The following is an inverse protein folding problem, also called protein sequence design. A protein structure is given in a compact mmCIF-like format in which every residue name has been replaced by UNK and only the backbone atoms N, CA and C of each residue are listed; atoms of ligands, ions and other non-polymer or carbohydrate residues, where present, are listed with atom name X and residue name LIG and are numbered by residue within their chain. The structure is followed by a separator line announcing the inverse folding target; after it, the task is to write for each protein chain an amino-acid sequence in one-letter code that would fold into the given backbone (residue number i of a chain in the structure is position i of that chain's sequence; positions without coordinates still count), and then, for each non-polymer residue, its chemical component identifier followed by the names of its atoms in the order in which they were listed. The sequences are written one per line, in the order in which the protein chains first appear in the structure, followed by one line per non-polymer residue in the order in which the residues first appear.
data_IF_355618964312
#
_entry.id   IF_355618964312
#
_cell.length_a   1.000
_cell.length_b   1.000
_cell.length_c   1.000
_cell.angle_alpha   90.00
_cell.angle_beta   90.00
_cell.angle_gamma   90.00
#
_symmetry.space_group_name_H-M   'P 1'
#
loop_
_entity.id
_entity.type
_entity.pdbx_description
1 polymer ?
#
# COMPACT_ATOMS: atom_id res chain seq x y z
N UNK A 1 19.68 -4.05 -12.49
CA UNK A 1 19.23 -3.52 -13.42
C UNK A 1 18.49 -3.81 -14.19
N UNK A 2 17.90 -3.59 -15.54
CA UNK A 2 16.62 -3.89 -16.32
C UNK A 2 17.86 -4.46 -17.18
N UNK A 3 17.10 -5.70 -17.87
CA UNK A 3 17.62 -6.13 -18.91
C UNK A 3 17.65 -6.55 -20.45
N UNK A 4 18.09 -5.90 -21.37
CA UNK A 4 17.30 -6.13 -22.22
C UNK A 4 18.64 -7.08 -23.79
N UNK A 5 17.48 -7.71 -24.61
CA UNK A 5 18.05 -8.54 -25.84
C UNK A 5 18.43 -7.87 -26.86
N UNK A 6 19.79 -7.60 -27.51
CA UNK A 6 19.98 -7.28 -29.33
C UNK A 6 19.81 -8.05 -29.49
N UNK A 7 19.56 -8.07 -30.85
CA UNK A 7 20.44 -8.73 -32.76
C UNK A 7 20.35 -8.00 -33.20
N UNK A 8 21.71 -7.72 -33.77
CA UNK A 8 22.43 -7.22 -35.32
C UNK A 8 21.81 -8.45 -36.22
N UNK A 9 21.36 -8.45 -37.65
CA UNK A 9 20.84 -8.77 -38.74
C UNK A 9 21.24 -8.08 -40.26
N UNK A 10 22.37 -8.98 -40.73
CA UNK A 10 22.73 -8.85 -41.69
C UNK A 10 21.99 -9.40 -42.95
N UNK A 11 21.75 -8.85 -43.98
CA UNK A 11 21.58 -9.33 -45.10
C UNK A 11 20.53 -10.96 -45.08
N UNK A 12 19.15 -10.35 -43.61
CA UNK A 12 18.94 -12.10 -43.46
C UNK A 12 19.39 -13.06 -42.86
N UNK A 13 20.56 -12.68 -42.25
CA UNK A 13 20.91 -13.73 -41.05
C UNK A 13 21.92 -12.92 -39.86
N UNK A 14 21.53 -13.77 -39.07
CA UNK A 14 21.58 -13.15 -37.45
C UNK A 14 23.39 -12.80 -37.38
N UNK A 15 23.53 -11.95 -36.99
CA UNK A 15 25.38 -11.52 -36.77
C UNK A 15 25.68 -11.59 -35.28
N UNK A 16 24.57 -10.89 -34.55
CA UNK A 16 24.92 -11.02 -33.53
C UNK A 16 23.30 -11.27 -32.77
N UNK A 17 23.52 -12.71 -31.95
CA UNK A 17 22.30 -13.07 -31.42
C UNK A 17 22.20 -13.08 -29.91
N UNK A 18 21.14 -12.48 -29.10
CA UNK A 18 20.63 -12.53 -27.90
C UNK A 18 21.81 -11.70 -27.26
N UNK A 19 22.22 -10.73 -27.80
CA UNK A 19 23.15 -10.17 -26.79
C UNK A 19 22.54 -9.18 -25.55
N UNK A 20 22.96 -9.64 -24.21
CA UNK A 20 22.33 -8.93 -23.16
C UNK A 20 22.74 -7.28 -23.27
N UNK A 21 22.08 -6.34 -22.85
CA UNK A 21 22.08 -4.96 -22.49
C UNK A 21 21.54 -4.84 -21.21
N UNK A 22 22.60 -4.18 -19.87
CA UNK A 22 22.04 -4.06 -18.80
C UNK A 22 22.16 -2.39 -18.79
N UNK A 23 20.90 -2.07 -17.69
CA UNK A 23 20.18 -0.52 -18.12
C UNK A 23 21.79 -0.05 -16.86
N UNK A 24 22.13 1.06 -17.05
CA UNK A 24 22.34 1.83 -16.48
C UNK A 24 21.97 2.79 -15.63
N UNK A 25 21.67 3.69 -14.66
CA UNK A 25 21.37 5.16 -14.80
C UNK A 25 22.46 5.95 -14.50
N UNK A 26 22.73 7.20 -15.35
CA UNK A 26 23.56 8.47 -15.27
C UNK A 26 23.10 9.02 -14.05
N UNK A 27 23.93 10.16 -13.86
CA UNK A 27 23.89 11.77 -12.75
C UNK A 27 22.90 12.62 -13.51
N UNK A 28 22.86 12.57 -14.69
CA UNK A 28 21.80 13.08 -15.87
C UNK A 28 20.07 12.94 -15.55
N UNK A 29 19.90 11.36 -15.01
CA UNK A 29 18.87 11.08 -14.90
C UNK A 29 18.44 10.11 -15.76
N UNK A 30 19.18 9.97 -17.40
CA UNK A 30 19.40 9.24 -18.48
C UNK A 30 19.90 7.66 -17.89
N UNK A 31 19.26 6.89 -18.99
CA UNK A 31 19.81 5.41 -18.71
C UNK A 31 20.56 4.93 -20.12
N UNK A 32 21.77 4.52 -19.85
CA UNK A 32 22.51 3.80 -21.01
C UNK A 32 22.36 2.35 -20.82
N UNK A 33 22.43 1.88 -22.38
CA UNK A 33 22.33 0.03 -22.37
C UNK A 33 23.77 -0.67 -22.61
N UNK A 34 24.43 -1.17 -21.77
CA UNK A 34 25.40 -1.56 -22.28
C UNK A 34 25.52 -3.17 -22.42
N UNK A 35 26.45 -3.72 -23.45
CA UNK A 35 26.63 -5.40 -23.10
C UNK A 35 27.63 -5.30 -22.07
N UNK A 36 28.02 -6.77 -22.15
CA UNK A 36 29.18 -6.73 -21.15
C UNK A 36 30.76 -6.18 -21.80
N UNK A 37 31.53 -6.04 -20.97
CA UNK A 37 32.75 -5.55 -20.88
C UNK A 37 33.65 -5.97 -22.07
N UNK A 38 33.32 -7.21 -22.30
CA UNK A 38 34.08 -8.42 -22.98
C UNK A 38 33.26 -8.05 -24.75
N UNK A 39 32.24 -7.70 -24.89
CA UNK A 39 31.72 -8.35 -25.78
C UNK A 39 31.63 -6.52 -26.68
N UNK A 40 32.31 -7.08 -27.77
CA UNK A 40 32.14 -6.10 -28.44
C UNK A 40 31.50 -6.23 -30.18
N UNK A 41 30.31 -4.79 -30.12
CA UNK A 41 29.37 -4.65 -31.22
C UNK A 41 30.43 -3.81 -32.46
N UNK A 42 30.23 -4.64 -33.31
CA UNK A 42 30.57 -3.65 -34.61
C UNK A 42 29.06 -3.76 -35.89
N UNK A 43 29.00 -2.89 -36.00
CA UNK A 43 27.71 -2.04 -36.99
C UNK A 43 27.67 -1.20 -37.85
N UNK A 44 27.05 -0.75 -38.55
CA UNK A 44 26.80 0.44 -39.07
C UNK A 44 27.28 0.10 -41.02
N UNK A 45 27.55 -1.08 -41.27
CA UNK A 45 27.25 -1.74 -42.60
C UNK A 45 26.05 -1.14 -43.15
N UNK A 46 25.72 -1.30 -44.77
CA UNK A 46 24.52 -1.37 -44.86
C UNK A 46 23.80 -2.47 -44.87
N UNK A 47 22.35 -2.37 -45.44
CA UNK A 47 21.67 -3.72 -45.23
C UNK A 47 21.81 -4.28 -43.52
N UNK A 48 22.17 -3.82 -42.67
CA UNK A 48 21.56 -4.05 -40.79
C UNK A 48 20.39 -3.59 -40.64
N UNK A 49 19.89 -4.32 -39.63
CA UNK A 49 18.68 -4.10 -38.89
C UNK A 49 19.13 -4.49 -37.65
N UNK A 50 18.80 -3.69 -36.87
CA UNK A 50 18.98 -4.07 -35.19
C UNK A 50 17.55 -3.86 -34.41
N UNK A 51 17.40 -5.14 -33.53
CA UNK A 51 15.73 -5.46 -33.14
C UNK A 51 16.37 -5.50 -31.59
N UNK A 52 15.51 -5.05 -30.56
CA UNK A 52 15.90 -5.00 -29.23
C UNK A 52 14.62 -5.49 -28.87
N UNK A 53 14.32 -6.56 -27.34
CA UNK A 53 13.14 -6.58 -26.54
C UNK A 53 13.31 -6.75 -25.50
N UNK A 54 12.54 -6.54 -24.40
CA UNK A 54 12.44 -6.18 -22.76
C UNK A 54 11.18 -7.43 -22.54
N UNK A 55 11.48 -7.90 -21.23
CA UNK A 55 12.28 -8.15 -21.13
C UNK A 55 13.44 -9.35 -21.40
N UNK A 56 14.98 -9.71 -20.95
CA UNK A 56 16.12 -10.31 -21.22
C UNK A 56 15.29 -11.93 -20.75
N UNK A 57 15.45 -12.68 -22.62
CA UNK A 57 15.51 -14.31 -21.81
C UNK A 57 16.90 -14.77 -22.10
N UNK A 58 17.19 -16.31 -21.74
CA UNK A 58 18.55 -16.54 -21.86
C UNK A 58 17.99 -17.56 -22.77
N UNK A 59 17.16 -18.33 -22.96
CA UNK A 59 16.60 -18.83 -24.17
C UNK A 59 15.89 -18.62 -25.33
N UNK A 60 16.40 -18.19 -26.29
CA UNK A 60 15.83 -17.46 -27.71
C UNK A 60 15.88 -18.37 -28.91
N UNK A 61 16.05 -19.43 -28.72
CA UNK A 61 16.66 -20.70 -29.88
C UNK A 61 14.82 -20.78 -30.36
N UNK A 62 15.00 -20.58 -31.87
CA UNK A 62 13.73 -20.37 -32.98
C UNK A 62 12.31 -19.54 -32.46
N UNK A 63 12.64 -18.35 -31.69
CA UNK A 63 12.02 -17.55 -31.30
C UNK A 63 12.05 -16.39 -32.22
N UNK A 64 12.64 -16.03 -33.14
CA UNK A 64 13.04 -15.06 -33.82
C UNK A 64 13.40 -15.72 -35.59
N UNK A 65 12.80 -14.48 -36.23
CA UNK A 65 12.90 -14.39 -37.98
C UNK A 65 13.53 -13.56 -38.38
N UNK A 66 15.18 -14.00 -38.89
CA UNK A 66 16.34 -13.16 -39.71
C UNK A 66 16.04 -12.60 -40.67
N UNK A 67 14.47 -13.22 -41.48
CA UNK A 67 14.45 -13.15 -42.74
C UNK A 67 13.28 -11.26 -42.62
N UNK A 68 13.01 -11.14 -41.40
CA UNK A 68 11.83 -10.06 -41.29
C UNK A 68 12.43 -8.81 -41.42
N UNK A 69 11.79 -7.62 -41.44
CA UNK A 69 12.22 -6.22 -41.59
C UNK A 69 11.64 -5.60 -40.35
N UNK A 70 10.68 -5.80 -39.85
CA UNK A 70 9.99 -5.06 -39.30
C UNK A 70 9.94 -6.01 -37.43
N UNK A 71 9.98 -5.13 -36.17
CA UNK A 71 10.13 -5.97 -35.28
C UNK A 71 8.98 -6.89 -34.88
N UNK A 72 7.72 -6.92 -35.12
CA UNK A 72 6.36 -7.50 -34.98
C UNK A 72 6.89 -8.86 -35.48
N UNK A 73 7.38 -9.16 -36.81
CA UNK A 73 7.61 -9.96 -37.53
C UNK A 73 8.77 -10.50 -37.08
N UNK A 74 10.00 -10.04 -37.11
CA UNK A 74 10.70 -11.05 -36.28
C UNK A 74 10.97 -11.22 -35.43
N UNK A 75 10.29 -10.44 -34.01
CA UNK A 75 9.73 -11.29 -32.89
C UNK A 75 8.20 -12.07 -33.12
N UNK A 76 7.42 -12.55 -33.54
CA UNK A 76 6.68 -13.16 -33.95
C UNK A 76 6.07 -14.20 -33.32
N UNK A 77 7.21 -15.02 -33.15
CA UNK A 77 7.44 -16.83 -32.28
C UNK A 77 7.25 -16.31 -30.95
N UNK A 78 8.35 -15.48 -30.84
CA UNK A 78 8.23 -14.57 -29.17
C UNK A 78 7.21 -14.18 -28.75
N UNK A 79 6.46 -13.06 -29.46
CA UNK A 79 5.25 -12.49 -29.13
C UNK A 79 4.18 -13.25 -29.02
N UNK A 80 3.95 -14.36 -29.89
CA UNK A 80 2.82 -15.35 -29.68
C UNK A 80 3.21 -16.60 -28.61
N UNK A 81 4.27 -16.78 -28.38
CA UNK A 81 4.89 -17.77 -27.38
C UNK A 81 4.75 -16.77 -25.89
N UNK A 82 4.54 -15.97 -25.70
CA UNK A 82 5.05 -15.14 -24.48
C UNK A 82 3.94 -15.34 -23.27
N UNK A 83 4.00 -15.74 -22.49
CA UNK A 83 3.20 -16.13 -21.20
C UNK A 83 3.39 -15.09 -20.12
N UNK A 84 2.23 -13.96 -20.39
CA UNK A 84 2.33 -13.04 -18.70
C UNK A 84 2.40 -13.89 -17.43
N UNK A 85 2.78 -13.06 -16.33
CA UNK A 85 2.72 -14.29 -14.99
C UNK A 85 1.26 -14.43 -14.97
N UNK A 86 0.74 -15.32 -14.30
CA UNK A 86 -0.61 -15.62 -13.90
C UNK A 86 -0.79 -14.74 -12.59
N UNK A 87 0.41 -14.69 -11.73
CA UNK A 87 0.40 -13.33 -10.50
C UNK A 87 1.35 -12.76 -10.90
N UNK A 88 0.83 -10.78 -11.09
CA UNK A 88 1.12 -9.87 -11.07
C UNK A 88 1.29 -9.05 -9.88
N UNK A 89 0.98 -9.40 -9.30
CA UNK A 89 0.11 -8.79 -7.70
C UNK A 89 1.48 -7.48 -7.20
N UNK A 90 2.86 -8.53 -7.32
CA UNK A 90 4.16 -7.56 -7.56
C UNK A 90 4.57 -6.86 -8.64
N UNK A 91 5.42 -5.40 -8.39
CA UNK A 91 6.01 -4.85 -9.35
C UNK A 91 7.18 -5.75 -10.24
N UNK A 92 7.66 -6.29 -10.04
CA UNK A 92 8.97 -7.12 -10.58
C UNK A 92 7.86 -8.08 -11.42
N UNK A 93 6.85 -8.50 -11.08
CA UNK A 93 5.95 -9.89 -11.97
C UNK A 93 5.34 -8.85 -13.12
N UNK A 94 4.89 -8.19 -12.58
CA UNK A 94 3.84 -7.22 -13.13
C UNK A 94 5.15 -7.01 -14.83
N UNK A 95 5.45 -5.91 -14.38
CA UNK A 95 7.09 -5.51 -14.92
C UNK A 95 7.54 -6.72 -16.71
N UNK A 96 7.75 -7.51 -15.50
CA UNK A 96 8.41 -8.76 -16.28
C UNK A 96 7.59 -9.17 -16.99
N UNK A 97 6.00 -9.27 -17.32
CA UNK A 97 4.83 -9.76 -17.84
C UNK A 97 5.08 -9.24 -18.85
N UNK A 98 5.38 -7.42 -19.27
CA UNK A 98 5.35 -7.08 -20.11
C UNK A 98 6.08 -6.48 -21.49
N UNK A 99 5.92 -7.61 -22.50
CA UNK A 99 7.20 -8.19 -23.82
C UNK A 99 7.06 -6.38 -24.31
N UNK A 100 7.94 -5.98 -24.68
CA UNK A 100 8.19 -4.89 -25.09
C UNK A 100 9.16 -5.05 -26.55
N UNK A 101 9.10 -4.47 -27.54
CA UNK A 101 10.24 -4.82 -29.00
C UNK A 101 10.02 -3.54 -29.24
N UNK A 102 11.75 -3.36 -30.46
CA UNK A 102 11.67 -2.11 -31.02
C UNK A 102 12.50 -2.60 -31.88
N UNK A 103 12.68 -1.91 -33.34
CA UNK A 103 13.57 -1.63 -33.89
C UNK A 103 14.61 -0.46 -33.84
N UNK A 104 15.44 -0.65 -34.73
CA UNK A 104 16.98 0.16 -33.77
C UNK A 104 16.92 1.65 -34.84
N UNK A 105 17.32 2.52 -34.82
CA UNK A 105 18.25 3.54 -35.82
C UNK A 105 19.56 3.85 -35.03
N UNK A 106 20.48 4.04 -36.28
CA UNK A 106 21.86 4.26 -36.24
C UNK A 106 22.40 5.82 -36.22
N UNK A 107 23.40 6.45 -35.50
CA UNK A 107 23.44 7.38 -35.48
C UNK A 107 24.86 7.42 -35.50
N UNK A 108 25.76 7.92 -36.85
CA UNK A 108 27.22 7.90 -36.91
C UNK A 108 28.09 9.23 -35.60
N UNK A 109 28.66 8.97 -34.88
CA UNK A 109 29.53 10.21 -33.58
C UNK A 109 30.53 10.01 -34.87
N UNK A 110 31.03 11.28 -34.01
CA UNK A 110 33.23 11.69 -34.28
C UNK A 110 33.70 10.48 -33.92
N UNK A 111 34.77 10.17 -34.47
CA UNK A 111 35.76 8.62 -34.34
C UNK A 111 34.72 8.09 -34.28
N UNK A 112 34.55 7.51 -35.67
CA UNK A 112 33.90 6.08 -35.78
C UNK A 112 32.99 5.57 -34.82
N UNK A 113 32.73 6.14 -33.99
CA UNK A 113 31.60 5.52 -32.67
C UNK A 113 30.26 5.35 -33.68
N UNK A 114 29.21 4.17 -33.32
CA UNK A 114 27.93 4.23 -33.67
C UNK A 114 27.11 4.16 -32.59
N UNK A 115 26.24 5.16 -32.06
CA UNK A 115 24.99 5.11 -31.27
C UNK A 115 23.99 4.37 -32.04
N UNK A 116 23.30 3.80 -31.25
CA UNK A 116 22.37 3.09 -31.49
C UNK A 116 20.69 3.53 -30.35
N UNK A 117 19.43 4.10 -31.23
CA UNK A 117 18.76 4.47 -30.45
C UNK A 117 17.26 3.31 -31.06
N UNK A 118 16.73 3.01 -30.00
CA UNK A 118 15.26 2.48 -29.84
C UNK A 118 14.42 3.18 -29.20
N UNK A 119 13.31 3.16 -29.74
CA UNK A 119 11.98 3.38 -29.36
C UNK A 119 10.91 2.13 -29.38
N UNK A 120 11.17 1.86 -27.85
CA UNK A 120 10.13 0.66 -27.66
C UNK A 120 8.64 0.61 -27.24
N UNK A 121 7.93 -0.17 -28.08
CA UNK A 121 6.37 -0.75 -27.66
C UNK A 121 6.28 -1.85 -27.72
N UNK A 122 5.09 -1.87 -26.90
CA UNK A 122 4.39 -2.82 -25.98
C UNK A 122 3.80 -3.73 -27.39
N UNK A 123 4.32 -4.95 -27.06
CA UNK A 123 3.68 -5.99 -27.88
C UNK A 123 2.72 -6.63 -27.06
N UNK A 124 2.81 -6.76 -25.73
CA UNK A 124 1.57 -6.92 -24.87
C UNK A 124 0.19 -6.19 -24.73
N UNK A 125 -0.88 -6.02 -24.09
CA UNK A 125 -2.32 -5.37 -23.94
C UNK A 125 -2.17 -4.93 -22.63
N UNK A 126 -3.27 -4.07 -22.03
CA UNK A 126 -3.40 -3.78 -20.37
C UNK A 126 -4.71 -3.85 -20.51
N UNK A 127 -4.64 -4.94 -19.38
CA UNK A 127 -6.51 -4.50 -18.71
C UNK A 127 -6.34 -3.89 -17.70
N UNK A 128 -7.31 -2.44 -17.37
CA UNK A 128 -7.63 -1.85 -16.04
C UNK A 128 -8.85 -1.87 -15.29
N UNK A 129 -8.30 -2.15 -14.43
CA UNK A 129 -9.76 -2.77 -13.23
C UNK A 129 -9.79 -1.18 -12.51
N UNK A 130 -10.96 -0.95 -12.83
CA UNK A 130 -11.28 0.36 -12.01
C UNK A 130 -12.72 -0.47 -10.87
N UNK A 131 -12.64 -0.53 -9.63
CA UNK A 131 -13.24 -0.43 -8.75
C UNK A 131 -14.28 1.01 -8.69
N UNK A 132 -15.55 0.64 -8.01
CA UNK A 132 -16.32 1.34 -7.56
C UNK A 132 -15.96 2.43 -6.47
N UNK A 133 -16.17 4.09 -6.25
CA UNK A 133 -15.96 4.41 -4.85
C UNK A 133 -17.55 4.81 -3.91
N UNK A 134 -16.73 4.77 -2.62
CA UNK A 134 -18.12 4.66 -2.19
C UNK A 134 -17.96 6.02 -0.79
N UNK A 135 -18.90 7.06 -0.88
CA UNK A 135 -19.01 8.05 -0.43
C UNK A 135 -19.60 8.34 0.85
N UNK A 136 -19.40 7.98 2.18
CA UNK A 136 -20.32 8.20 3.46
C UNK A 136 -21.04 9.44 3.46
N UNK A 137 -22.19 10.02 3.37
CA UNK A 137 -22.58 11.12 3.69
C UNK A 137 -22.87 11.17 5.05
N UNK A 138 -22.08 11.95 5.91
CA UNK A 138 -22.91 11.39 7.40
C UNK A 138 -24.15 12.35 7.72
N UNK A 139 -25.04 11.54 8.72
CA UNK A 139 -25.94 12.12 8.74
C UNK A 139 -26.68 12.63 10.16
N UNK A 140 -25.19 13.02 11.14
CA UNK A 140 -24.62 13.44 12.54
C UNK A 140 -25.39 14.91 12.83
N UNK A 141 -26.74 14.94 13.83
CA UNK A 141 -27.65 16.22 13.98
C UNK A 141 -26.59 16.75 15.05
N UNK A 142 -25.46 16.64 15.75
CA UNK A 142 -25.03 17.32 16.82
C UNK A 142 -23.37 17.76 16.24
N UNK A 143 -22.71 16.97 15.19
CA UNK A 143 -21.51 17.22 14.71
C UNK A 143 -21.84 17.83 13.17
N UNK A 144 -21.35 18.62 12.25
CA UNK A 144 -20.94 17.92 11.34
C UNK A 144 -19.59 17.90 10.83
N UNK A 145 -19.69 16.52 9.94
CA UNK A 145 -18.43 15.84 9.71
C UNK A 145 -18.35 15.54 8.28
N UNK A 146 -17.41 16.06 7.56
CA UNK A 146 -17.21 16.28 6.44
C UNK A 146 -17.61 14.41 5.54
N UNK A 147 -18.13 14.65 4.03
CA UNK A 147 -17.82 13.49 3.55
C UNK A 147 -16.69 12.22 3.40
N UNK A 148 -17.25 11.00 4.28
CA UNK A 148 -15.75 10.31 4.04
C UNK A 148 -15.38 9.51 2.91
N UNK A 149 -14.88 9.75 1.93
CA UNK A 149 -14.66 9.17 0.67
C UNK A 149 -13.74 7.97 0.28
N UNK A 150 -14.44 6.72 0.38
CA UNK A 150 -13.32 5.23 0.58
C UNK A 150 -13.94 4.95 -0.73
N UNK A 151 -12.54 5.17 -1.49
CA UNK A 151 -12.12 4.05 -2.54
C UNK A 151 -11.95 2.78 -2.31
N UNK A 152 -12.80 2.09 -2.33
CA UNK A 152 -12.99 0.45 -2.65
C UNK A 152 -11.71 0.56 -2.97
N UNK A 153 -10.86 -0.22 -2.00
CA UNK A 153 -9.47 -0.86 -1.91
C UNK A 153 -10.11 -2.24 -2.57
N UNK A 154 -9.97 -2.73 -3.70
CA UNK A 154 -10.15 -4.24 -3.76
C UNK A 154 -10.10 -5.21 -2.95
N UNK A 155 -10.60 -6.11 -3.74
CA UNK A 155 -10.87 -6.83 -4.03
C UNK A 155 -9.99 -7.51 -3.51
N UNK A 156 -10.12 -8.66 -2.32
CA UNK A 156 -9.32 -9.71 -2.18
C UNK A 156 -9.24 -10.92 -3.70
N UNK A 157 -8.23 -10.44 -4.13
CA UNK A 157 -7.95 -11.32 -5.48
C UNK A 157 -7.20 -12.92 -5.06
N UNK A 158 -7.15 -13.30 -3.70
CA UNK A 158 -6.54 -14.25 -3.41
C UNK A 158 -6.95 -15.53 -3.67
N UNK A 159 -8.11 -16.19 -4.35
CA UNK A 159 -9.32 -17.22 -4.85
C UNK A 159 -9.07 -16.77 -6.51
N UNK A 160 -8.43 -15.96 -7.21
CA UNK A 160 -7.98 -15.60 -8.72
C UNK A 160 -7.47 -16.32 -8.92
N UNK A 161 -7.27 -16.77 -10.31
CA UNK A 161 -6.54 -17.36 -11.15
C UNK A 161 -5.26 -16.72 -11.66
N UNK A 162 -6.26 -15.24 -11.91
CA UNK A 162 -5.22 -14.55 -12.26
C UNK A 162 -4.98 -13.28 -11.44
N UNK A 163 -3.54 -12.53 -10.65
CA UNK A 163 -3.71 -12.01 -9.62
C UNK A 163 -3.16 -10.21 -10.41
N UNK A 164 -3.85 -9.58 -10.01
CA UNK A 164 -3.82 -8.06 -10.99
C UNK A 164 -2.76 -7.14 -10.09
N UNK A 165 -1.51 -6.23 -10.03
CA UNK A 165 -0.99 -5.13 -9.65
C UNK A 165 -1.68 -3.84 -9.37
N UNK A 166 -1.77 -3.86 -7.85
CA UNK A 166 -2.21 -2.73 -7.24
C UNK A 166 -1.43 -1.40 -7.99
N UNK A 167 -1.99 0.10 -8.14
CA UNK A 167 -1.23 1.10 -8.72
C UNK A 167 -1.82 2.12 -7.94
N UNK A 168 -3.04 2.17 -7.35
CA UNK A 168 -3.71 3.19 -6.65
C UNK A 168 -4.76 1.86 -5.72
N UNK A 169 -5.92 2.65 -4.63
CA UNK A 169 -6.61 2.53 -3.56
C UNK A 169 -7.78 2.41 -4.91
N UNK A 170 -8.31 0.97 -5.34
CA UNK A 170 -9.63 0.94 -6.37
C UNK A 170 -8.68 1.09 -8.09
N UNK A 171 -7.84 0.89 -8.11
CA UNK A 171 -7.12 0.61 -9.50
C UNK A 171 -6.36 -0.37 -9.61
N UNK A 172 -6.33 -0.87 -10.28
CA UNK A 172 -5.52 -2.27 -10.72
C UNK A 172 -5.07 -2.44 -12.43
N UNK A 173 -4.12 -3.14 -12.24
CA UNK A 173 -3.07 -3.60 -13.67
C UNK A 173 -2.96 -4.86 -13.71
N UNK A 174 -3.35 -5.53 -14.95
CA UNK A 174 -2.66 -6.74 -15.10
C UNK A 174 -2.60 -6.97 -17.46
N UNK A 175 -1.52 -6.98 -17.36
CA UNK A 175 -0.90 -7.31 -18.72
C UNK A 175 -1.51 -9.17 -19.68
N UNK A 176 -1.77 -8.85 -20.28
CA UNK A 176 -2.25 -9.64 -21.44
C UNK A 176 -1.55 -10.27 -22.90
N UNK A 177 -1.21 -11.51 -23.04
CA UNK A 177 -0.88 -11.79 -24.66
C UNK A 177 -1.81 -11.64 -25.66
N UNK A 178 -2.25 -10.29 -26.25
CA UNK A 178 -3.41 -9.95 -27.44
C UNK A 178 -3.27 -11.32 -28.24
N UNK A 179 -2.77 -12.26 -29.08
CA UNK A 179 -2.19 -12.93 -29.58
C UNK A 179 -2.91 -14.43 -28.88
N UNK A 180 -2.27 -14.77 -27.69
CA UNK A 180 -3.12 -16.08 -27.39
C UNK A 180 -4.46 -15.55 -26.42
N UNK A 181 -4.20 -14.50 -25.44
CA UNK A 181 -5.19 -13.97 -25.03
C UNK A 181 -5.34 -14.85 -23.33
N UNK A 182 -6.20 -15.18 -22.57
CA UNK A 182 -6.30 -15.92 -21.70
C UNK A 182 -8.07 -16.67 -21.44
N UNK A 183 -7.71 -17.74 -21.37
CA UNK A 183 -9.64 -18.29 -21.36
C UNK A 183 -9.71 -18.25 -19.51
N UNK A 184 -8.09 -17.57 -18.35
CA UNK A 184 -8.46 -17.92 -17.26
C UNK A 184 -9.17 -16.55 -16.80
N UNK A 185 -10.18 -16.25 -15.51
CA UNK A 185 -10.91 -14.92 -14.91
C UNK A 185 -9.92 -14.57 -14.18
N UNK A 186 -9.92 -12.87 -14.27
CA UNK A 186 -9.98 -12.25 -12.98
C UNK A 186 -10.85 -12.34 -11.91
N UNK A 187 -10.96 -12.71 -11.07
CA UNK A 187 -11.92 -12.55 -9.58
C UNK A 187 -11.83 -11.92 -8.73
N UNK A 188 -12.78 -11.94 -7.92
CA UNK A 188 -12.67 -10.78 -7.01
C UNK A 188 -13.69 -10.72 -5.74
N UNK A 189 -13.03 -9.86 -4.67
CA UNK A 189 -14.51 -9.97 -3.86
C UNK A 189 -13.88 -8.25 -3.09
N UNK A 190 -15.24 -7.69 -2.70
CA UNK A 190 -14.94 -6.48 -2.20
C UNK A 190 -16.35 -6.05 -1.00
N UNK A 191 -16.20 -4.83 -0.38
CA UNK A 191 -17.16 -4.47 0.29
C UNK A 191 -17.28 -5.36 1.49
N UNK A 192 -15.90 -6.02 2.23
CA UNK A 192 -15.59 -6.72 2.90
C UNK A 192 -16.14 -8.14 2.77
N UNK A 193 -16.21 -8.53 1.01
CA UNK A 193 -16.26 -9.75 0.96
C UNK A 193 -17.95 -10.14 0.35
N UNK A 194 -18.83 -9.52 0.93
CA UNK A 194 -20.34 -8.85 0.34
C UNK A 194 -20.30 -8.63 -0.87
N UNK A 195 -19.42 -8.51 -1.88
CA UNK A 195 -19.49 -8.90 -3.55
C UNK A 195 -18.77 -9.47 -4.02
N UNK A 196 -19.33 -9.94 -4.90
CA UNK A 196 -18.30 -10.52 -5.95
C UNK A 196 -18.00 -10.03 -7.35
N UNK A 197 -16.79 -10.28 -8.45
CA UNK A 197 -17.09 -9.81 -9.49
C UNK A 197 -15.87 -10.83 -10.07
N UNK A 198 -16.25 -11.03 -11.47
CA UNK A 198 -15.62 -11.75 -12.61
C UNK A 198 -15.65 -11.41 -13.53
N UNK A 199 -14.38 -11.55 -14.72
CA UNK A 199 -14.13 -11.22 -15.84
C UNK A 199 -13.42 -11.81 -16.35
N UNK A 200 -12.88 -12.28 -17.89
CA UNK A 200 -11.86 -12.61 -18.55
C UNK A 200 -11.37 -11.77 -19.71
N UNK A 201 -9.94 -10.89 -19.65
CA UNK A 201 -8.92 -9.88 -19.74
C UNK A 201 -9.08 -10.21 -21.09
N UNK A 202 -9.64 -10.34 -21.87
CA UNK A 202 -9.74 -10.19 -23.61
C UNK A 202 -9.25 -8.82 -24.41
N UNK A 203 -8.61 -8.88 -24.86
CA UNK A 203 -7.81 -7.51 -25.43
C UNK A 203 -7.13 -7.93 -26.82
N UNK A 204 -7.31 -7.73 -27.82
CA UNK A 204 -6.37 -8.78 -29.11
C UNK A 204 -5.82 -7.26 -30.00
N UNK A 205 -5.65 -6.44 -29.09
CA UNK A 205 -4.20 -5.66 -30.27
C UNK A 205 -3.33 -5.10 -29.39
N UNK A 206 -2.19 -5.40 -29.46
CA UNK A 206 -0.69 -4.85 -28.98
C UNK A 206 -0.82 -3.45 -29.01
N UNK A 207 -0.06 -3.13 -27.58
CA UNK A 207 0.18 -1.87 -27.12
C UNK A 207 -1.23 -0.96 -27.20
N UNK A 208 -2.28 -1.85 -26.71
CA UNK A 208 -4.30 -1.32 -26.25
C UNK A 208 -4.03 -1.43 -24.69
N UNK A 209 -5.35 -0.84 -23.92
CA UNK A 209 -6.02 -1.02 -23.06
C UNK A 209 -7.22 -1.05 -22.91
N UNK A 210 -7.93 -1.68 -22.12
CA UNK A 210 -9.01 -2.16 -22.04
C UNK A 210 -9.59 -1.75 -20.24
N UNK A 211 -10.71 -1.01 -19.91
CA UNK A 211 -10.99 -0.71 -18.67
C UNK A 211 -11.73 -1.56 -18.28
N UNK A 212 -11.93 -2.34 -17.25
CA UNK A 212 -12.90 -3.15 -16.58
C UNK A 212 -13.34 -2.62 -15.45
N UNK A 213 -14.59 -1.93 -15.82
CA UNK A 213 -15.14 -0.93 -14.30
C UNK A 213 -16.31 -2.01 -13.61
N UNK A 214 -16.04 -2.79 -12.12
CA UNK A 214 -16.45 -3.10 -11.64
C UNK A 214 -17.92 -2.13 -10.79
N UNK A 215 -18.99 -2.30 -10.75
CA UNK A 215 -20.27 -1.38 -10.56
C UNK A 215 -20.57 -0.49 -11.58
N UNK A 216 -19.87 -0.40 -12.36
CA UNK A 216 -19.53 0.51 -13.20
C UNK A 216 -18.62 1.44 -13.09
N UNK A 217 -17.79 1.38 -12.12
CA UNK A 217 -16.59 2.00 -11.38
C UNK A 217 -17.58 3.77 -10.77
N UNK A 218 -18.95 3.50 -10.36
CA UNK A 218 -19.90 4.61 -10.24
C UNK A 218 -19.30 5.44 -8.71
N UNK A 219 -19.42 6.31 -7.97
CA UNK A 219 -19.62 7.17 -7.06
C UNK A 219 -20.99 6.52 -6.56
N UNK A 220 -20.70 5.19 -5.33
CA UNK A 220 -21.85 4.97 -4.52
C UNK A 220 -22.00 6.15 -3.34
N UNK A 221 -22.90 6.75 -3.09
CA UNK A 221 -23.64 7.58 -2.08
C UNK A 221 -24.39 6.67 -0.67
N UNK A 222 -23.63 6.68 0.53
CA UNK A 222 -24.70 5.78 1.23
C UNK A 222 -24.41 6.93 2.82
N UNK A 223 -25.73 7.35 2.82
CA UNK A 223 -25.97 8.06 4.23
C UNK A 223 -25.82 7.81 5.69
N UNK A 224 -24.88 7.92 6.24
CA UNK A 224 -24.55 7.25 7.34
C UNK A 224 -24.30 8.05 8.90
N UNK A 225 -25.25 7.71 9.84
CA UNK A 225 -25.09 8.46 11.00
C UNK A 225 -23.74 8.14 11.45
N UNK A 226 -22.34 8.46 12.03
CA UNK A 226 -21.38 7.96 12.54
C UNK A 226 -21.21 7.63 14.26
N UNK A 227 -21.13 6.69 14.86
CA UNK A 227 -21.41 6.65 16.30
C UNK A 227 -20.25 5.91 17.12
N UNK A 228 -20.21 6.00 18.32
CA UNK A 228 -19.23 4.91 18.96
C UNK A 228 -20.04 3.39 19.01
N UNK A 229 -18.92 2.80 18.08
CA UNK A 229 -19.48 1.20 18.02
C UNK A 229 -19.99 0.77 16.75
N UNK A 230 -19.82 1.86 15.97
CA UNK A 230 -19.78 1.31 14.10
C UNK A 230 -18.00 0.63 14.49
N UNK A 231 -18.53 -0.35 13.00
CA UNK A 231 -17.21 -0.78 12.63
C UNK A 231 -16.20 -0.69 11.58
N UNK A 232 -15.03 -0.66 11.57
CA UNK A 232 -14.30 0.07 10.27
C UNK A 232 -13.45 -1.35 10.07
N UNK A 233 -13.52 -1.65 8.92
CA UNK A 233 -13.18 -2.66 8.22
C UNK A 233 -11.73 -2.43 7.21
N UNK A 234 -10.90 -3.40 7.12
CA UNK A 234 -9.85 -3.11 6.55
C UNK A 234 -9.93 -2.53 5.09
N UNK A 235 -10.63 -2.40 4.23
CA UNK A 235 -11.15 -1.87 3.04
C UNK A 235 -11.66 -0.20 3.52
N UNK A 236 -11.42 -0.10 4.50
CA UNK A 236 -12.25 1.24 4.88
C UNK A 236 -13.87 1.44 5.06
N UNK A 237 -14.46 0.64 4.48
CA UNK A 237 -15.65 0.29 4.89
C UNK A 237 -16.21 0.60 6.08
N UNK A 238 -17.16 1.38 6.59
CA UNK A 238 -18.28 1.69 7.62
C UNK A 238 -19.72 0.92 7.60
N UNK A 239 -19.79 -0.22 8.98
CA UNK A 239 -20.78 -0.88 9.08
C UNK A 239 -21.49 0.04 10.63
N UNK A 240 -22.57 0.18 10.56
CA UNK A 240 -22.89 0.69 12.12
C UNK A 240 -23.40 -0.39 12.86
N UNK A 241 -23.08 -0.20 14.02
CA UNK A 241 -23.07 -1.04 15.15
C UNK A 241 -24.50 -2.20 15.32
N UNK A 242 -25.73 -1.55 14.86
CA UNK A 242 -26.92 -1.50 14.69
C UNK A 242 -26.94 -3.20 13.20
N UNK A 243 -26.23 -3.23 12.97
CA UNK A 243 -26.23 -4.08 12.03
C UNK A 243 -25.59 -5.74 11.90
N UNK A 244 -26.32 -6.32 11.48
CA UNK A 244 -25.83 -7.78 11.91
C UNK A 244 -24.81 -8.05 10.93
N UNK A 245 -23.33 -8.57 11.25
CA UNK A 245 -22.41 -8.92 10.36
C UNK A 245 -22.11 -10.11 10.18
N UNK A 246 -21.74 -10.63 8.77
CA UNK A 246 -21.68 -11.55 8.57
C UNK A 246 -19.71 -11.81 8.79
N UNK A 247 -20.05 -13.47 8.72
CA UNK A 247 -18.60 -13.64 9.34
C UNK A 247 -17.18 -12.91 8.92
N UNK A 248 -17.34 -12.71 7.28
CA UNK A 248 -16.45 -12.28 6.55
C UNK A 248 -16.62 -10.82 7.06
N UNK A 249 -17.54 -10.09 7.28
CA UNK A 249 -17.06 -8.84 7.68
C UNK A 249 -16.49 -9.20 9.24
N UNK A 250 -16.91 -9.70 10.22
CA UNK A 250 -15.84 -9.84 11.47
C UNK A 250 -14.74 -10.12 10.94
N UNK A 251 -14.18 -10.65 10.38
CA UNK A 251 -12.97 -11.13 9.90
C UNK A 251 -12.48 -9.67 9.52
N UNK A 252 -13.00 -9.18 8.80
CA UNK A 252 -12.39 -7.81 7.91
C UNK A 252 -12.58 -6.62 8.86
N UNK A 253 -13.13 -6.71 10.30
CA UNK A 253 -13.23 -5.52 10.98
C UNK A 253 -11.50 -5.39 11.68
N UNK A 254 -11.08 -4.31 11.44
CA UNK A 254 -9.63 -4.02 12.26
C UNK A 254 -10.10 -2.99 13.43
N UNK A 255 -10.51 -2.35 13.15
CA UNK A 255 -11.36 -0.87 14.68
C UNK A 255 -12.45 -0.74 14.74
N UNK A 256 -13.01 -0.57 15.84
CA UNK A 256 -13.75 -0.10 16.48
C UNK A 256 -14.62 1.63 16.88
N UNK A 257 -15.18 2.43 16.10
CA UNK A 257 -15.36 3.85 15.87
C UNK A 257 -15.28 4.13 17.45
N UNK A 258 -15.22 4.69 18.19
CA UNK A 258 -14.99 5.29 19.46
C UNK A 258 -15.54 7.22 19.84
N UNK A 259 -15.31 7.70 18.90
CA UNK A 259 -15.69 9.08 18.77
C UNK A 259 -16.01 9.04 17.56
N UNK A 260 -17.16 10.14 17.26
CA UNK A 260 -17.65 10.64 15.96
C UNK A 260 -17.42 12.02 15.63
N UNK A 261 -16.55 12.45 14.33
CA UNK A 261 -16.39 13.50 14.20
C UNK A 261 -14.64 14.02 14.77
N UNK A 262 -13.68 15.35 14.49
CA UNK A 262 -12.60 15.81 14.76
C UNK A 262 -13.03 16.20 16.05
N UNK A 263 -12.02 15.83 17.40
CA UNK A 263 -11.99 16.01 18.47
C UNK A 263 -11.58 17.48 18.54
N UNK A 264 -11.85 18.57 19.59
CA UNK A 264 -12.39 20.33 19.29
C UNK A 264 -10.46 20.16 20.21
N UNK A 265 -10.19 19.40 21.07
CA UNK A 265 -8.28 19.00 22.10
C UNK A 265 -7.95 18.50 20.68
N UNK A 266 -8.29 17.98 19.74
CA UNK A 266 -6.61 17.54 18.65
C UNK A 266 -6.14 18.47 18.26
N UNK A 267 -4.83 19.14 17.88
CA UNK A 267 -4.52 19.69 17.55
C UNK A 267 -3.54 19.06 16.32
N UNK A 268 -3.67 17.69 15.92
CA UNK A 268 -2.95 17.19 14.97
C UNK A 268 -3.55 17.36 13.50
N UNK A 269 -2.96 17.36 12.65
CA UNK A 269 -3.46 18.00 11.11
C UNK A 269 -2.87 16.57 10.27
N UNK A 270 -4.09 16.30 9.00
CA UNK A 270 -3.86 15.25 8.73
C UNK A 270 -3.79 15.16 7.42
N UNK A 271 -3.19 16.06 6.68
CA UNK A 271 -3.53 16.25 4.99
C UNK A 271 -2.60 15.35 4.25
N UNK A 272 -1.17 14.60 5.30
CA UNK A 272 -0.17 14.31 4.16
C UNK A 272 -0.58 12.78 4.68
N UNK A 273 -1.72 12.40 4.97
CA UNK A 273 -2.25 10.88 5.92
C UNK A 273 -3.07 10.07 4.66
N UNK A 274 -3.53 9.25 4.34
CA UNK A 274 -5.08 8.54 3.43
C UNK A 274 -6.05 9.77 3.85
N UNK A 275 -6.18 10.47 5.30
CA UNK A 275 -7.62 11.16 4.93
C UNK A 275 -7.69 12.48 4.15
N UNK A 276 -6.15 12.68 3.89
CA UNK A 276 -6.44 14.01 3.02
C UNK A 276 -6.45 15.77 3.16
N UNK A 277 -6.82 15.87 4.55
CA UNK A 277 -7.46 17.19 4.69
C UNK A 277 -7.01 17.34 6.78
N UNK A 278 -7.27 18.30 7.22
CA UNK A 278 -6.98 18.90 8.12
C UNK A 278 -7.58 18.30 9.46
N UNK A 279 -9.03 17.65 9.10
CA UNK A 279 -9.54 16.98 10.00
C UNK A 279 -10.03 15.99 9.73
N UNK A 280 -9.94 14.70 10.72
CA UNK A 280 -10.83 13.62 10.78
C UNK A 280 -12.23 13.44 10.58
N UNK A 281 -12.35 12.26 10.12
CA UNK A 281 -14.04 11.79 10.66
C UNK A 281 -14.73 10.93 11.80
N UNK A 282 -13.59 10.64 12.46
CA UNK A 282 -13.87 10.15 13.53
C UNK A 282 -12.26 9.27 13.99
N UNK A 283 -12.76 8.67 14.99
CA UNK A 283 -11.49 7.72 15.86
C UNK A 283 -12.06 6.41 16.23
N UNK A 284 -10.50 5.43 15.74
CA UNK A 284 -11.48 4.30 15.91
C UNK A 284 -10.60 3.50 16.71
N UNK A 285 -11.07 2.63 17.69
CA UNK A 285 -9.18 1.69 18.42
C UNK A 285 -9.63 0.31 17.48
N UNK A 286 -8.19 0.13 17.53
CA UNK A 286 -8.06 -1.69 16.89
C UNK A 286 -8.57 -2.56 17.55
N UNK A 287 -9.28 -3.59 16.88
CA UNK A 287 -9.52 -4.81 17.48
C UNK A 287 -8.89 -5.57 18.22
N UNK A 288 -7.26 -5.40 17.56
CA UNK A 288 -6.54 -6.50 19.04
C UNK A 288 -5.41 -5.32 19.37
N UNK A 289 -4.72 -5.59 20.46
CA UNK A 289 -3.68 -5.31 20.95
C UNK A 289 -2.55 -5.53 20.68
N UNK A 290 -2.10 -4.33 20.23
CA UNK A 290 -0.22 -4.36 19.38
C UNK A 290 0.22 -5.41 20.69
N UNK A 291 0.12 -5.23 22.10
CA UNK A 291 0.91 -5.99 23.14
C UNK A 291 -0.23 -6.20 24.25
N UNK A 292 -0.77 -7.15 24.39
CA UNK A 292 -1.41 -7.39 24.99
C UNK A 292 -1.06 -7.17 26.67
N UNK A 293 -1.33 -6.83 27.59
CA UNK A 293 -1.27 -6.89 29.37
C UNK A 293 -1.51 -8.30 29.70
N UNK A 294 -1.21 -8.68 30.57
CA UNK A 294 0.09 -8.52 31.21
C UNK A 294 1.15 -9.57 30.51
N UNK A 295 1.37 -9.45 29.01
CA UNK A 295 2.47 -10.24 28.88
C UNK A 295 3.59 -9.52 28.92
N UNK A 296 4.79 -9.69 28.36
CA UNK A 296 6.16 -8.99 28.28
C UNK A 296 6.02 -7.56 28.70
N UNK A 297 5.06 -6.83 28.01
CA UNK A 297 5.17 -5.63 27.70
C UNK A 297 6.19 -4.56 26.89
N UNK A 298 5.73 -3.50 26.31
CA UNK A 298 6.66 -2.90 26.06
C UNK A 298 7.41 -1.74 27.07
N UNK A 299 8.74 -0.95 26.88
CA UNK A 299 8.95 0.34 27.55
C UNK A 299 8.29 1.65 26.55
N UNK A 300 8.08 2.65 27.58
CA UNK A 300 7.49 3.44 26.51
C UNK A 300 8.72 4.38 25.65
N UNK A 301 9.54 4.73 26.05
CA UNK A 301 11.01 5.40 25.29
C UNK A 301 11.98 5.31 26.50
N UNK A 302 12.99 6.85 25.70
CA UNK A 302 13.79 7.32 26.38
C UNK A 302 13.81 7.66 27.98
N UNK A 303 14.48 6.78 28.83
CA UNK A 303 14.29 7.79 30.22
C UNK A 303 14.99 8.71 30.46
N UNK A 304 15.21 9.84 31.26
CA UNK A 304 15.61 10.85 31.36
C UNK A 304 15.57 12.16 30.35
N UNK A 305 14.47 11.31 29.19
CA UNK A 305 14.62 12.83 27.96
C UNK A 305 13.33 12.87 28.43
N UNK A 306 12.99 14.06 27.59
CA UNK A 306 11.90 14.84 26.95
C UNK A 306 11.63 14.84 25.52
N UNK A 307 10.49 14.25 25.00
CA UNK A 307 9.94 14.54 23.50
C UNK A 307 9.22 15.53 23.04
N UNK A 308 8.45 16.38 24.15
CA UNK A 308 7.40 17.50 24.13
C UNK A 308 6.40 17.45 23.68
N UNK A 309 5.95 15.85 24.46
CA UNK A 309 4.63 15.22 24.19
C UNK A 309 3.93 15.48 25.79
N UNK A 310 4.62 16.79 26.79
CA UNK A 310 4.08 16.82 28.15
C UNK A 310 2.79 17.11 27.75
N UNK A 311 1.48 17.40 28.29
CA UNK A 311 0.09 18.22 28.39
C UNK A 311 -0.65 18.07 29.65
N UNK A 312 -1.31 18.94 29.89
CA UNK A 312 -2.14 18.60 31.29
C UNK A 312 -2.85 17.30 31.38
N UNK A 313 -2.90 16.59 30.55
CA UNK A 313 -3.74 15.57 29.96
C UNK A 313 -3.89 13.91 31.45
N UNK A 314 -2.95 14.64 32.42
CA UNK A 314 -2.98 13.73 33.85
C UNK A 314 -3.74 14.09 34.21
N UNK A 315 -3.59 15.98 34.54
CA UNK A 315 -4.88 16.10 35.57
C UNK A 315 -6.13 16.26 34.60
N UNK A 316 -6.22 16.60 33.28
CA UNK A 316 -7.07 17.05 32.66
C UNK A 316 -7.55 16.02 31.46
N UNK A 317 -7.75 15.05 31.62
CA UNK A 317 -7.61 14.06 30.24
C UNK A 317 -8.45 14.26 28.80
N UNK A 318 -9.38 15.00 29.43
CA UNK A 318 -10.40 15.27 28.25
C UNK A 318 -9.32 16.62 27.36
N UNK A 319 -8.42 17.28 27.92
CA UNK A 319 -7.86 18.10 27.21
C UNK A 319 -6.72 17.68 26.10
N UNK A 320 -6.58 16.63 26.21
CA UNK A 320 -4.99 16.08 25.31
C UNK A 320 -5.92 15.20 24.32
N UNK A 321 -6.16 14.71 23.16
CA UNK A 321 -6.60 14.19 22.28
C UNK A 321 -5.33 14.13 21.04
N UNK A 322 -4.26 14.99 21.52
CA UNK A 322 -2.94 14.92 20.28
C UNK A 322 -2.57 13.77 20.13
N UNK A 323 -3.15 12.31 19.91
CA UNK A 323 -2.34 10.83 19.75
C UNK A 323 -1.68 10.53 18.19
N UNK A 324 -1.99 11.30 17.37
CA UNK A 324 -1.44 11.03 16.47
C UNK A 324 -0.04 12.05 16.35
N UNK A 325 -0.28 13.48 16.69
CA UNK A 325 0.39 14.59 16.62
C UNK A 325 1.94 13.80 17.27
N UNK A 326 1.19 13.64 19.01
CA UNK A 326 2.57 13.12 19.30
C UNK A 326 3.22 11.92 19.32
N UNK A 327 2.50 10.87 18.15
CA UNK A 327 3.29 9.42 17.74
C UNK A 327 3.82 10.45 16.82
N UNK A 328 3.99 11.29 16.27
CA UNK A 328 4.87 11.93 15.04
C UNK A 328 5.74 12.61 15.72
N UNK A 329 5.60 13.39 16.98
CA UNK A 329 6.91 13.82 17.78
C UNK A 329 7.96 12.97 17.93
N UNK A 330 7.56 11.43 18.80
CA UNK A 330 7.70 10.29 18.77
C UNK A 330 8.74 9.68 18.16
N UNK A 331 8.19 9.51 16.87
CA UNK A 331 8.99 9.19 15.45
C UNK A 331 10.14 9.82 15.32
N UNK A 332 9.83 11.46 15.11
CA UNK A 332 11.28 11.92 14.94
C UNK A 332 12.31 12.30 16.07
N UNK A 333 11.50 12.31 17.44
CA UNK A 333 12.72 11.86 18.28
C UNK A 333 13.43 10.46 18.34
N UNK A 334 13.24 9.22 17.65
CA UNK A 334 13.86 8.12 17.31
C UNK A 334 14.46 8.56 15.82
N UNK A 335 14.64 9.34 15.04
CA UNK A 335 15.29 9.80 13.90
C UNK A 335 14.19 9.08 13.10
N UNK A 336 13.36 9.07 12.65
CA UNK A 336 12.08 8.70 12.11
C UNK A 336 11.49 7.40 12.07
N UNK A 337 10.31 6.79 11.27
CA UNK A 337 9.56 5.34 11.63
C UNK A 337 10.82 4.31 11.26
N UNK A 338 11.47 4.23 10.33
CA UNK A 338 12.51 3.22 10.18
C UNK A 338 13.80 2.83 11.69
N UNK A 339 13.57 4.05 12.51
CA UNK A 339 14.88 3.81 13.52
C UNK A 339 13.90 3.34 14.72
N UNK A 340 12.78 3.17 14.55
CA UNK A 340 12.03 2.50 15.69
C UNK A 340 11.73 1.14 16.18
N UNK A 341 12.24 0.23 17.36
CA UNK A 341 12.47 -0.93 17.37
C UNK A 341 11.97 -1.44 18.71
N UNK A 342 11.57 -2.90 19.14
CA UNK A 342 11.42 -3.42 20.33
C UNK A 342 12.44 -3.67 21.58
N UNK A 343 13.60 -2.84 21.29
CA UNK A 343 14.34 -3.53 22.18
C UNK A 343 15.24 -2.52 23.00
N UNK A 344 15.25 -1.20 22.41
CA UNK A 344 16.10 0.01 22.58
C UNK A 344 15.42 0.94 23.19
N UNK A 345 15.36 1.92 24.55
CA UNK A 345 14.93 2.73 24.90
C UNK A 345 15.24 3.80 23.56
N UNK A 346 15.75 4.20 22.96
CA UNK A 346 16.00 4.50 21.67
C UNK A 346 14.98 4.69 20.59
N UNK A 347 15.01 3.06 20.52
CA UNK A 347 13.57 2.74 19.53
C UNK A 347 12.39 3.33 19.87
N UNK A 348 11.71 3.75 20.91
CA UNK A 348 10.32 3.68 21.45
C UNK A 348 9.49 2.88 21.42
N UNK A 349 9.79 1.55 22.17
CA UNK A 349 9.56 0.06 21.67
C UNK A 349 7.74 0.40 22.19
N UNK A 350 6.97 1.43 22.87
CA UNK A 350 5.58 1.51 22.37
C UNK A 350 4.81 1.90 21.72
N UNK A 351 5.96 2.64 20.97
CA UNK A 351 5.41 3.74 19.52
C UNK A 351 5.83 2.16 18.62
N UNK A 352 6.94 1.71 18.57
CA UNK A 352 7.54 0.63 17.68
C UNK A 352 5.94 -0.19 17.17
N UNK A 353 5.32 -0.59 18.53
CA UNK A 353 4.69 -1.76 18.58
C UNK A 353 3.22 -1.31 18.20
N UNK A 354 2.84 0.33 18.33
CA UNK A 354 1.33 1.23 17.75
C UNK A 354 1.70 0.96 16.51
N UNK A 355 2.77 1.63 15.84
CA UNK A 355 2.91 2.12 14.74
C UNK A 355 3.34 1.27 13.32
N UNK A 356 4.50 0.20 14.01
CA UNK A 356 5.28 -0.99 13.07
C UNK A 356 4.39 -2.16 12.79
N UNK A 357 4.95 -2.61 14.21
CA UNK A 357 4.21 -4.00 14.40
C UNK A 357 3.08 -4.18 14.26
N UNK A 358 1.92 -3.15 14.61
CA UNK A 358 0.51 -3.71 14.65
C UNK A 358 0.30 -3.58 13.01
N UNK A 359 0.87 -2.50 12.40
CA UNK A 359 0.53 -2.36 10.60
C UNK A 359 1.07 -3.64 9.93
N UNK A 360 1.83 -4.08 10.33
CA UNK A 360 2.60 -5.44 9.64
C UNK A 360 1.95 -6.59 10.30
N UNK A 361 0.74 -6.84 11.19
CA UNK A 361 -0.18 -7.39 11.59
C UNK A 361 -1.40 -7.32 10.99
N UNK A 362 -1.80 -5.81 11.32
CA UNK A 362 -3.43 -5.09 10.62
C UNK A 362 -2.93 -4.51 10.04
N UNK A 363 -3.27 -4.41 8.75
CA UNK A 363 -3.38 -3.25 7.92
C UNK A 363 -3.81 -2.17 7.97
N UNK A 364 -4.27 -0.78 8.27
CA UNK A 364 -4.57 0.37 8.54
C UNK A 364 -5.14 0.52 7.28
N UNK A 365 -6.29 0.86 7.23
CA UNK A 365 -7.42 1.20 5.89
C UNK A 365 -6.96 2.94 4.91
N UNK A 366 -6.78 2.51 4.30
CA UNK A 366 -6.02 3.46 3.26
C UNK A 366 -6.73 5.35 3.40
N UNK A 367 -7.64 4.98 4.00
CA UNK A 367 -8.37 6.44 3.72
C UNK A 367 -8.10 6.78 5.36
N UNK A 368 -7.16 6.52 6.22
CA UNK A 368 -6.86 6.83 7.86
C UNK A 368 -5.17 7.06 7.86
N UNK A 369 -5.47 7.41 9.09
CA UNK A 369 -3.90 8.49 9.42
C UNK A 369 -2.80 7.00 9.74
N UNK A 370 -2.98 5.60 9.34
CA UNK A 370 -2.49 4.99 9.75
C UNK A 370 -2.79 4.66 11.21
N UNK A 371 -1.85 3.62 12.41
CA UNK A 371 -2.00 3.45 13.52
C UNK A 371 -1.09 4.55 14.19
N UNK A 372 -1.94 4.51 15.72
CA UNK A 372 -0.86 5.55 16.47
C UNK A 372 -1.24 5.46 17.71
N UNK A 373 0.36 5.72 18.39
CA UNK A 373 -0.34 5.21 20.35
C UNK A 373 -1.21 6.45 20.77
N UNK A 374 -2.15 6.19 21.34
CA UNK A 374 -3.75 7.17 21.40
C UNK A 374 -2.71 8.20 22.78
N UNK A 375 -3.21 9.44 22.44
CA UNK A 375 -2.92 10.34 23.93
C UNK A 375 -3.93 9.45 25.22
N UNK A 376 -3.10 10.29 26.22
CA UNK A 376 -4.03 9.96 27.39
C UNK A 376 -5.78 10.49 27.05
N UNK A 377 -6.24 11.65 26.68
CA UNK A 377 -7.14 11.95 26.71
C UNK A 377 -8.40 10.74 25.94
N UNK A 378 -7.27 10.19 24.00
CA UNK A 378 -8.70 9.08 24.04
C UNK A 378 -8.17 7.97 24.51
N UNK A 379 -7.49 7.43 25.40
CA UNK A 379 -7.35 6.46 26.13
C UNK A 379 -8.22 6.61 27.29
N UNK A 380 -8.51 7.66 28.08
CA UNK A 380 -9.80 7.87 29.27
C UNK A 380 -11.44 8.09 28.41
N UNK A 381 -11.11 8.34 26.91
CA UNK A 381 -12.42 7.96 26.98
C UNK A 381 -12.72 7.20 26.27
N UNK A 382 -12.00 6.27 26.20
CA UNK A 382 -12.03 4.76 25.46
C UNK A 382 -12.35 4.01 27.24
N UNK A 383 -11.70 4.28 28.22
CA UNK A 383 -12.00 4.25 29.58
C UNK A 383 -13.39 4.21 30.23
N UNK A 384 -13.76 5.11 29.88
CA UNK A 384 -14.79 6.35 30.69
C UNK A 384 -16.31 5.13 30.01
N UNK A 385 -15.96 5.14 28.23
CA UNK A 385 -17.09 4.74 27.53
C UNK A 385 -17.33 3.40 27.38
N UNK A 386 -16.23 2.31 28.31
CA UNK A 386 -15.99 0.86 27.53
C UNK A 386 -16.84 -0.08 27.66
N UNK A 387 -18.19 0.29 28.62
CA UNK A 387 -18.93 -0.79 28.73
C UNK A 387 -20.20 -0.47 28.01
N UNK A 388 -20.44 0.69 27.03
CA UNK A 388 -21.21 0.78 26.24
C UNK A 388 -21.36 0.58 24.86
N UNK A 389 -20.12 -0.23 24.22
CA UNK A 389 -20.11 -0.52 22.44
C UNK A 389 -18.68 -0.99 22.52
N UNK A 390 -17.79 -1.45 23.66
CA UNK A 390 -16.58 -2.21 23.57
C UNK A 390 -17.00 -3.59 23.29
N UNK A 391 -18.24 -4.23 23.78
CA UNK A 391 -18.71 -5.64 23.72
C UNK A 391 -19.44 -6.17 22.43
N UNK A 392 -20.19 -5.72 21.42
CA UNK A 392 -20.31 -5.71 20.10
C UNK A 392 -20.28 -7.20 19.71
N UNK A 393 -20.49 -7.41 18.11
CA UNK A 393 -20.23 -8.53 17.63
C UNK A 393 -18.77 -8.89 17.42
N UNK A 394 -17.90 -7.65 17.40
CA UNK A 394 -16.63 -8.03 17.04
C UNK A 394 -15.76 -7.20 18.43
N UNK A 395 -15.47 -8.14 19.47
CA UNK A 395 -14.99 -7.64 20.72
C UNK A 395 -13.68 -7.57 20.75
N UNK A 396 -13.22 -6.02 21.48
CA UNK A 396 -12.23 -5.58 21.77
C UNK A 396 -11.69 -6.26 23.67
N UNK A 397 -10.97 -6.85 23.64
CA UNK A 397 -10.60 -7.41 25.04
C UNK A 397 -9.24 -6.11 25.34
N UNK A 398 -9.41 -4.94 26.31
CA UNK A 398 -8.96 -4.12 26.87
C UNK A 398 -9.14 -4.02 28.28
N UNK A 399 -7.64 -5.07 28.83
CA UNK A 399 -7.46 -5.38 30.18
C UNK A 399 -6.42 -4.83 30.77
N UNK A 400 -6.11 -4.44 31.91
CA UNK A 400 -4.69 -3.78 32.49
C UNK A 400 -4.12 -2.63 32.06
N UNK A 401 -2.99 -2.33 32.32
CA UNK A 401 -2.35 -1.03 31.95
C UNK A 401 -1.94 -0.80 30.67
N UNK A 402 -1.87 0.05 30.02
CA UNK A 402 -1.32 0.67 28.28
C UNK A 402 -0.79 1.77 28.85
N UNK A 403 0.60 1.85 27.63
CA UNK A 403 1.00 3.50 27.49
C UNK A 403 -0.16 4.09 26.91
N UNK A 404 0.31 5.46 26.85
CA UNK A 404 -0.44 6.49 25.80
C UNK A 404 0.87 6.95 25.31
N UNK A 405 0.74 8.31 24.32
CA UNK A 405 1.71 8.73 23.88
C UNK A 405 1.98 10.26 24.38
N UNK A 406 1.17 10.57 25.94
CA UNK A 406 1.53 11.77 26.92
C UNK A 406 2.50 10.90 27.73
N UNK A 407 3.55 12.35 28.00
CA UNK A 407 4.62 12.34 29.06
C UNK A 407 4.10 13.20 30.28
N UNK A 408 3.89 12.71 30.99
CA UNK A 408 4.10 13.31 32.26
C UNK A 408 5.25 14.47 33.09
N UNK A 409 6.09 13.70 33.22
CA UNK A 409 7.64 14.72 32.94
C UNK A 409 8.40 13.33 32.31
N UNK A 410 10.02 14.33 32.47
CA UNK A 410 10.98 13.89 31.58
C UNK A 410 11.39 12.09 32.30
N UNK A 411 10.93 11.60 33.17
CA UNK A 411 11.17 10.23 33.18
C UNK A 411 9.74 9.26 33.07
N UNK A 412 9.05 10.54 33.38
CA UNK A 412 7.88 9.41 33.26
C UNK A 412 6.72 9.92 32.50
N UNK A 413 5.95 8.81 31.35
CA UNK A 413 4.81 8.87 30.72
C UNK A 413 3.34 7.94 31.25
N UNK A 414 2.34 8.93 30.99
CA UNK A 414 1.27 8.63 31.13
C UNK A 414 0.66 7.00 31.17
N UNK A 415 0.15 6.41 31.76
CA UNK A 415 -0.61 5.03 31.30
C UNK A 415 -2.11 5.31 32.07
N UNK A 416 -2.99 3.93 31.05
CA UNK A 416 -4.50 4.33 31.51
C UNK A 416 -4.70 2.63 31.68
N UNK A 417 -5.03 2.15 32.95
CA UNK A 417 -5.21 1.04 33.57
C UNK A 417 -7.21 1.23 33.24
N UNK A 418 -6.74 0.25 32.24
CA UNK A 418 -8.38 -0.74 32.37
C UNK A 418 -8.96 -1.59 33.54
N UNK A 419 -8.97 -0.97 34.86
CA UNK A 419 -9.74 -1.63 36.16
C UNK A 419 -10.14 -0.97 36.78
N UNK A 420 -9.54 -1.04 37.83
CA UNK A 420 -10.40 -0.11 38.84
C UNK A 420 -10.20 1.14 39.29
N UNK A 421 -8.91 1.69 38.71
CA UNK A 421 -7.77 2.95 39.22
C UNK A 421 -7.37 3.97 38.07
N UNK A 422 -8.27 3.64 36.22
CA UNK A 422 -8.07 4.71 35.67
C UNK A 422 -6.73 5.21 35.72
N UNK A 423 -5.84 6.67 35.37
CA UNK A 423 -4.84 6.90 34.79
C UNK A 423 -3.87 6.87 36.04
N UNK A 424 -2.72 6.63 35.61
CA UNK A 424 -1.51 6.33 36.79
C UNK A 424 -0.45 6.99 35.73
N UNK A 425 0.72 7.17 36.23
CA UNK A 425 2.31 7.53 35.72
C UNK A 425 3.18 6.18 35.75
N UNK A 426 4.31 6.65 35.22
CA UNK A 426 5.23 5.11 35.25
C UNK A 426 6.35 5.49 34.62
N UNK A 427 7.80 5.39 35.18
CA UNK A 427 9.19 5.93 34.31
C UNK A 427 8.91 4.99 33.21
N UNK A 428 9.44 5.68 31.81
CA UNK A 428 9.40 4.75 30.71
C UNK A 428 10.28 3.99 30.71
N UNK A 429 11.08 3.46 31.57
CA UNK A 429 11.90 2.15 31.42
C UNK A 429 10.88 0.78 32.02
N UNK A 430 9.49 1.22 32.32
CA UNK A 430 8.46 -0.05 32.66
C UNK A 430 8.10 -0.47 31.27
N UNK A 431 7.41 -1.64 31.54
CA UNK A 431 7.03 -2.28 30.43
C UNK A 431 4.98 -2.85 30.89
N UNK A 432 4.38 -1.95 29.56
CA UNK A 432 2.84 -1.78 29.72
C UNK A 432 2.36 -2.62 28.59
N UNK A 433 1.13 -2.87 28.20
CA UNK A 433 0.38 -3.02 27.51
C UNK A 433 0.71 -2.25 26.13
N UNK A 434 0.31 -2.25 25.03
CA UNK A 434 0.64 -1.22 23.92
C UNK A 434 -1.14 -1.18 23.14
N UNK A 435 -1.43 -0.82 22.78
CA UNK A 435 -3.18 -0.65 22.20
C UNK A 435 -2.86 0.67 21.43
N UNK A 436 -3.22 0.15 19.68
CA UNK A 436 -3.16 0.85 18.82
C UNK A 436 -4.60 1.48 18.72
N UNK A 437 -4.64 3.27 18.01
CA UNK A 437 -5.84 3.80 17.61
C UNK A 437 -5.51 4.30 16.34
N UNK A 438 -6.12 4.89 15.15
CA UNK A 438 -6.26 5.49 14.06
C UNK A 438 -7.61 6.58 13.89
N UNK A 439 -7.06 7.78 13.38
CA UNK A 439 -8.26 8.51 12.79
C UNK A 439 -8.14 8.39 11.66
N UNK A 440 -9.50 8.54 10.62
CA UNK A 440 -10.11 8.08 9.39
C UNK A 440 -10.83 9.24 9.27
#
# INVERSE_FOLDING_TARGET
GDECGLYIVRNGVVAYDNIKLTATANEDGSITWQPDAETKLMGGLSNENYFLYYPYQTDMNGKVDASANEPDDFFATLISGWQPAADQSTYASYAASDLMIADGTTTKGTNGTLSLSFTMSHAMALAVIKMPTIVYQFTNANVKIPDYVNKATAADFTNSDLQPYGIAPGTYRYIVNPVNGTAKNITGKYAAGSKEFAFTPNITNASSYKTYKVDGAATIKKAHTLQPGDYLLSDGSLIGKDKTLTDGQKAACVAIVFYAGHHTSDGSDYPETGIGQSKCHGYAVAVDDAIPHPSRGAMWGVNGGSVGTKSNGYSEPETDWNGYKWTQKIIDAAGGVGKLNATTQEGYPATYYAVVAHEANCKAPAGSSGWFLPSIGQMYYLYENRTSWLYGQVKITIYGNYWTSTEYFTNDAVTMLFGDYGQSHYEKAWRFGVHSVLAF
#
